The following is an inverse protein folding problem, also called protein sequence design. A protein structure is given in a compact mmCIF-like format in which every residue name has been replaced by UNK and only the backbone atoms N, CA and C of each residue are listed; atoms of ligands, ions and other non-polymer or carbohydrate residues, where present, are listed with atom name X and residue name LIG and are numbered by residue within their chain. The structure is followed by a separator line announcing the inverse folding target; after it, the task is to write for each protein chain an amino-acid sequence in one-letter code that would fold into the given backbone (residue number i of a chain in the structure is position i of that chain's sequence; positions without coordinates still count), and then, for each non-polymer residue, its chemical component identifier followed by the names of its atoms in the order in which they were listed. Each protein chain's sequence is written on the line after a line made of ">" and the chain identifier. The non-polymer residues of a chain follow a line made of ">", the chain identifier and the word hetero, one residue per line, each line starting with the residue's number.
data_IF_630280824525
#
_entry.id   IF_630280824525
#
_cell.length_a   1.000
_cell.length_b   1.000
_cell.length_c   1.000
_cell.angle_alpha   90.00
_cell.angle_beta   90.00
_cell.angle_gamma   90.00
#
_symmetry.space_group_name_H-M   'P 1'
#
loop_
_entity.id
_entity.type
_entity.pdbx_description
1 polymer ?
#
# COMPACT_ATOMS: atom_id res chain seq x y z
N UNK A 1 4.40 -8.69 -51.83
CA UNK A 1 4.74 -7.31 -51.30
C UNK A 1 4.77 -7.57 -50.07
N UNK A 2 3.03 -7.70 -49.20
CA UNK A 2 2.32 -7.93 -47.70
C UNK A 2 3.84 -8.77 -47.02
N UNK A 3 4.49 -9.48 -47.36
CA UNK A 3 5.22 -10.56 -46.70
C UNK A 3 6.46 -10.01 -46.28
N UNK A 4 7.21 -8.68 -47.15
CA UNK A 4 8.15 -8.17 -47.13
C UNK A 4 8.17 -6.87 -46.52
N UNK A 5 6.98 -6.89 -46.07
CA UNK A 5 6.77 -5.75 -45.55
C UNK A 5 6.97 -5.51 -44.17
N UNK A 6 5.95 -6.96 -43.81
CA UNK A 6 5.75 -7.54 -42.59
C UNK A 6 7.08 -8.12 -41.71
N UNK A 7 8.21 -8.43 -42.53
CA UNK A 7 9.87 -8.57 -42.54
C UNK A 7 10.39 -7.37 -42.29
N UNK A 8 10.32 -6.65 -42.98
CA UNK A 8 11.01 -5.45 -42.58
C UNK A 8 10.61 -4.47 -41.57
N UNK A 9 9.18 -4.60 -41.56
CA UNK A 9 8.49 -3.88 -39.69
C UNK A 9 9.28 -4.94 -38.47
N UNK A 10 9.37 -6.17 -38.92
CA UNK A 10 10.10 -6.59 -37.48
C UNK A 10 11.22 -6.63 -37.47
N UNK A 11 12.18 -6.48 -38.42
CA UNK A 11 13.70 -6.29 -38.56
C UNK A 11 14.04 -4.70 -38.29
N UNK A 12 12.82 -3.58 -38.39
CA UNK A 12 13.20 -2.27 -37.94
C UNK A 12 12.43 -2.48 -36.58
N UNK A 13 11.75 -2.89 -36.31
CA UNK A 13 11.56 -3.27 -34.54
C UNK A 13 12.32 -3.49 -34.16
N UNK A 14 13.45 -4.35 -34.74
CA UNK A 14 14.37 -5.38 -33.78
C UNK A 14 15.37 -4.40 -33.78
N UNK A 15 15.57 -3.75 -35.25
CA UNK A 15 17.15 -2.33 -35.18
C UNK A 15 16.78 -1.18 -33.96
N UNK A 16 15.35 -0.83 -33.85
CA UNK A 16 14.62 0.23 -33.49
C UNK A 16 14.89 -0.22 -31.93
N UNK A 17 14.96 -1.59 -31.34
CA UNK A 17 14.74 -2.03 -30.00
C UNK A 17 16.17 -1.71 -29.40
N UNK A 18 16.93 -2.52 -30.07
CA UNK A 18 18.44 -2.46 -29.64
C UNK A 18 19.28 -1.28 -29.90
N UNK A 19 18.79 0.03 -30.62
CA UNK A 19 19.28 1.61 -30.62
C UNK A 19 18.71 1.82 -29.45
N UNK A 20 17.24 1.78 -29.13
CA UNK A 20 17.02 2.43 -27.93
C UNK A 20 17.97 1.70 -26.59
N UNK A 21 17.84 0.86 -26.63
CA UNK A 21 18.84 -0.02 -25.76
C UNK A 21 19.97 0.26 -25.18
N UNK A 22 20.70 0.51 -26.87
CA UNK A 22 22.02 1.24 -26.78
C UNK A 22 22.40 2.83 -26.76
N UNK A 23 21.43 3.72 -26.41
CA UNK A 23 20.82 4.84 -26.39
C UNK A 23 20.57 5.21 -24.82
N UNK A 24 19.79 4.37 -24.36
CA UNK A 24 19.35 4.67 -22.69
C UNK A 24 20.26 3.54 -21.89
N UNK A 25 21.89 3.10 -22.41
CA UNK A 25 22.13 2.18 -21.08
C UNK A 25 21.48 1.32 -21.02
N UNK A 26 20.50 0.34 -21.42
CA UNK A 26 19.78 -0.52 -21.04
C UNK A 26 20.61 -1.97 -21.32
N UNK A 27 20.70 -2.62 -20.20
CA UNK A 27 21.68 -3.81 -20.43
C UNK A 27 20.49 -4.89 -21.20
N UNK A 28 21.30 -5.52 -21.86
CA UNK A 28 20.47 -6.87 -22.91
C UNK A 28 20.14 -8.10 -22.12
N UNK A 29 18.96 -8.61 -22.77
CA UNK A 29 18.23 -9.48 -22.25
C UNK A 29 19.34 -10.48 -21.37
N UNK A 30 20.96 -10.78 -21.51
CA UNK A 30 21.50 -11.75 -21.28
C UNK A 30 22.20 -11.21 -20.24
N UNK A 31 22.92 -9.90 -19.88
CA UNK A 31 23.00 -9.08 -18.74
C UNK A 31 22.20 -8.95 -18.12
N UNK A 32 21.22 -8.69 -18.50
CA UNK A 32 19.79 -8.61 -17.05
C UNK A 32 19.42 -9.89 -16.25
N UNK A 33 19.65 -11.30 -17.20
CA UNK A 33 19.76 -12.51 -16.65
C UNK A 33 20.73 -12.93 -15.23
N UNK A 34 21.62 -12.05 -15.81
CA UNK A 34 22.97 -13.04 -14.83
C UNK A 34 23.23 -11.83 -13.96
N UNK A 35 22.46 -10.36 -13.79
CA UNK A 35 22.43 -9.40 -12.52
C UNK A 35 21.28 -10.11 -11.83
N UNK A 36 20.43 -10.79 -12.10
CA UNK A 36 19.19 -11.44 -11.37
C UNK A 36 19.73 -12.75 -10.79
N UNK A 37 20.77 -13.47 -11.64
CA UNK A 37 21.18 -14.46 -10.37
C UNK A 37 21.90 -14.12 -9.70
N UNK A 38 23.32 -13.37 -9.95
CA UNK A 38 23.48 -12.66 -8.49
C UNK A 38 22.82 -11.93 -7.57
N UNK A 39 21.36 -11.38 -7.84
CA UNK A 39 21.06 -11.04 -6.62
C UNK A 39 20.29 -11.71 -5.99
N UNK A 40 19.68 -12.72 -6.45
CA UNK A 40 19.14 -14.07 -5.87
C UNK A 40 19.78 -14.79 -5.28
N UNK A 41 20.96 -14.44 -5.04
CA UNK A 41 22.34 -14.88 -4.23
C UNK A 41 22.16 -13.99 -3.16
N UNK A 42 21.60 -12.70 -2.75
CA UNK A 42 21.99 -11.62 -2.03
C UNK A 42 20.87 -11.53 -0.91
N UNK A 43 19.97 -12.27 -1.19
CA UNK A 43 18.35 -12.14 -0.71
C UNK A 43 17.68 -11.32 -0.44
N UNK A 44 17.95 -10.27 -1.63
CA UNK A 44 16.86 -9.20 -2.01
C UNK A 44 15.72 -9.60 -2.83
N UNK A 45 14.53 -9.31 -2.55
CA UNK A 45 13.29 -9.82 -3.12
C UNK A 45 13.42 -10.00 -4.73
N UNK A 46 13.07 -11.12 -5.51
CA UNK A 46 13.23 -10.98 -6.98
C UNK A 46 12.16 -9.99 -7.81
N UNK A 47 12.95 -8.49 -7.94
CA UNK A 47 12.11 -8.03 -8.75
C UNK A 47 11.52 -7.97 -9.53
N UNK A 48 10.63 -8.24 -10.84
CA UNK A 48 10.71 -8.76 -12.35
C UNK A 48 11.32 -7.69 -12.46
N UNK A 49 12.18 -8.49 -13.90
CA UNK A 49 13.13 -7.40 -15.11
C UNK A 49 12.26 -6.19 -15.49
N UNK A 50 11.02 -6.17 -15.85
CA UNK A 50 10.48 -4.67 -15.85
C UNK A 50 10.25 -4.14 -14.67
N UNK A 51 10.39 -4.25 -13.78
CA UNK A 51 10.19 -3.21 -12.59
C UNK A 51 11.46 -2.72 -12.14
N UNK A 52 12.92 -3.07 -12.78
CA UNK A 52 14.08 -3.09 -12.78
C UNK A 52 14.48 -1.77 -14.23
N UNK A 53 13.71 -1.97 -15.24
CA UNK A 53 14.02 -1.24 -16.54
C UNK A 53 13.08 0.07 -15.83
N UNK A 54 11.80 -0.14 -15.82
CA UNK A 54 10.70 0.78 -15.38
C UNK A 54 11.32 1.86 -14.33
N UNK A 55 12.65 1.28 -13.45
CA UNK A 55 12.87 2.17 -12.22
C UNK A 55 14.11 2.47 -12.72
N UNK A 56 14.72 2.43 -14.18
CA UNK A 56 15.81 2.62 -14.39
C UNK A 56 15.52 4.03 -15.57
N UNK A 57 14.33 3.85 -16.16
CA UNK A 57 13.70 5.15 -16.95
C UNK A 57 13.25 5.57 -16.00
N UNK A 58 12.33 5.38 -14.87
CA UNK A 58 12.25 6.31 -13.79
C UNK A 58 13.38 7.55 -12.69
N UNK A 59 14.29 6.53 -13.00
CA UNK A 59 15.61 7.87 -12.60
C UNK A 59 15.72 8.70 -13.52
N UNK A 60 15.96 8.58 -14.81
CA UNK A 60 16.17 9.22 -16.11
C UNK A 60 15.18 10.34 -16.13
N UNK A 61 13.85 10.18 -15.80
CA UNK A 61 12.53 11.09 -15.62
C UNK A 61 12.46 11.69 -14.58
N UNK A 62 13.05 11.33 -13.63
CA UNK A 62 13.48 11.82 -12.22
C UNK A 62 13.16 13.68 -12.09
N UNK A 63 14.37 14.03 -12.68
CA UNK A 63 15.11 15.44 -12.45
C UNK A 63 13.77 16.30 -13.79
N UNK A 64 12.82 15.77 -14.00
CA UNK A 64 11.91 16.51 -14.98
C UNK A 64 10.24 16.51 -13.97
N UNK A 65 10.23 15.61 -12.43
CA UNK A 65 9.82 16.18 -11.95
C UNK A 65 9.14 16.52 -10.34
N UNK A 66 9.33 17.70 -10.51
CA UNK A 66 9.21 18.56 -9.39
C UNK A 66 8.28 18.40 -8.32
N UNK A 67 8.05 17.54 -7.72
CA UNK A 67 7.09 17.07 -6.62
C UNK A 67 7.30 18.71 -5.83
N UNK A 68 6.01 18.97 -5.45
CA UNK A 68 5.58 19.89 -4.03
C UNK A 68 5.78 19.59 -2.85
N UNK A 69 6.81 20.42 -2.13
CA UNK A 69 7.77 19.98 -0.89
C UNK A 69 6.91 19.37 0.10
N UNK A 70 5.39 19.63 -0.02
CA UNK A 70 4.18 19.16 0.90
C UNK A 70 4.19 17.19 0.46
N UNK A 71 4.18 16.73 -0.45
CA UNK A 71 3.86 15.68 -1.20
C UNK A 71 4.99 14.77 -1.60
N UNK A 72 6.17 15.77 -0.82
CA UNK A 72 7.54 14.79 -1.83
C UNK A 72 7.88 14.04 -0.11
N UNK A 73 7.72 15.40 1.30
CA UNK A 73 7.83 14.85 2.38
C UNK A 73 6.85 13.48 2.74
N UNK A 74 5.92 13.33 2.67
CA UNK A 74 4.59 12.90 2.60
C UNK A 74 5.02 11.05 2.02
N UNK A 75 5.20 11.58 0.93
CA UNK A 75 5.70 10.83 -0.11
C UNK A 75 7.19 9.71 0.54
N UNK A 76 7.92 10.03 1.06
CA UNK A 76 9.60 9.76 1.25
C UNK A 76 9.26 9.24 3.07
N UNK A 77 8.20 9.86 3.74
CA UNK A 77 8.24 9.04 4.68
C UNK A 77 7.64 7.97 5.04
N UNK A 78 6.63 7.79 3.64
CA UNK A 78 5.78 6.18 3.23
C UNK A 78 7.23 5.55 2.87
N UNK A 79 7.75 5.70 1.75
CA UNK A 79 8.58 4.94 1.61
C UNK A 79 9.68 4.54 2.28
N UNK A 80 10.54 5.60 3.60
CA UNK A 80 11.30 5.10 4.35
C UNK A 80 10.73 4.11 5.23
N UNK A 81 9.28 4.14 5.64
CA UNK A 81 8.52 3.16 6.62
C UNK A 81 8.33 1.95 5.64
N UNK A 82 8.34 1.68 4.49
CA UNK A 82 8.40 0.46 3.53
C UNK A 82 9.91 -0.17 3.59
N UNK A 83 10.87 0.47 3.96
CA UNK A 83 11.99 0.32 3.92
C UNK A 83 12.73 0.54 1.82
N UNK A 84 12.54 1.33 1.01
CA UNK A 84 12.10 0.86 -0.25
C UNK A 84 13.30 2.07 -0.44
N UNK A 85 14.78 1.99 -0.84
CA UNK A 85 16.18 3.24 -1.15
C UNK A 85 15.06 3.61 -2.43
N UNK A 86 14.00 3.71 -2.45
CA UNK A 86 13.57 4.84 -4.10
C UNK A 86 13.22 6.19 -3.74
N UNK A 87 13.75 7.44 -3.96
CA UNK A 87 13.31 8.72 -4.07
C UNK A 87 11.71 8.82 -4.36
N UNK A 88 11.35 9.69 -3.54
CA UNK A 88 9.71 10.31 -3.86
C UNK A 88 9.44 10.27 -5.47
N UNK A 89 10.37 11.23 -6.32
CA UNK A 89 10.90 11.47 -7.95
C UNK A 89 10.21 9.82 -8.18
N UNK A 90 11.66 9.04 -8.12
CA UNK A 90 11.82 8.06 -8.69
C UNK A 90 10.12 6.98 -8.59
N UNK A 91 9.70 7.19 -7.70
CA UNK A 91 8.54 5.98 -7.12
C UNK A 91 7.85 6.95 -8.14
N UNK A 92 7.26 7.97 -8.19
CA UNK A 92 6.60 8.70 -9.07
C UNK A 92 6.17 8.29 -10.78
N UNK A 93 8.01 8.78 -10.78
CA UNK A 93 8.04 8.30 -12.42
C UNK A 93 8.05 7.11 -12.47
N UNK A 94 7.92 6.03 -12.04
CA UNK A 94 7.90 4.65 -12.21
C UNK A 94 6.21 4.80 -12.43
N UNK A 95 5.35 5.00 -11.01
CA UNK A 95 4.12 5.13 -11.99
C UNK A 95 3.54 5.82 -12.81
N UNK A 96 4.04 6.70 -13.97
CA UNK A 96 3.97 7.40 -14.89
C UNK A 96 4.42 6.41 -16.17
N UNK A 97 5.75 6.18 -15.64
CA UNK A 97 6.37 5.51 -16.55
C UNK A 97 5.42 3.88 -17.13
N UNK A 98 5.10 3.30 -15.86
CA UNK A 98 4.56 2.03 -15.99
C UNK A 98 2.54 2.34 -17.19
N UNK A 99 2.20 3.33 -16.30
CA UNK A 99 1.16 3.87 -16.91
C UNK A 99 1.07 4.19 -18.43
N UNK A 100 2.19 5.02 -18.89
CA UNK A 100 2.71 5.67 -20.29
C UNK A 100 3.13 4.20 -21.12
N UNK A 101 3.35 3.25 -20.60
CA UNK A 101 3.76 1.87 -21.50
C UNK A 101 2.18 1.58 -21.65
N UNK A 102 0.87 1.50 -21.28
CA UNK A 102 0.05 0.65 -21.31
C UNK A 102 -0.51 2.10 -22.31
N UNK A 103 -0.78 3.03 -21.90
CA UNK A 103 -1.27 4.37 -22.50
C UNK A 103 -0.31 4.40 -24.43
N UNK A 104 0.82 4.33 -24.00
CA UNK A 104 1.65 4.37 -25.65
C UNK A 104 0.76 3.12 -26.93
N UNK A 105 0.50 1.89 -25.98
CA UNK A 105 0.25 1.06 -26.29
C UNK A 105 -0.95 1.11 -26.48
N UNK A 106 -2.24 1.94 -26.09
CA UNK A 106 -3.47 2.26 -26.38
C UNK A 106 -3.41 2.90 -27.99
N UNK A 107 -2.58 3.87 -27.92
CA UNK A 107 -2.27 4.53 -29.19
C UNK A 107 -1.70 3.96 -30.45
N UNK A 108 -1.05 3.28 -30.36
CA UNK A 108 -0.75 2.29 -31.29
C UNK A 108 -1.43 1.34 -31.86
N UNK A 109 -2.54 0.95 -30.61
CA UNK A 109 -3.19 0.33 -31.36
C UNK A 109 -5.27 0.95 -31.81
N UNK A 110 -5.00 2.78 -31.72
CA UNK A 110 -5.98 3.24 -32.49
C UNK A 110 -6.36 3.04 -33.58
N UNK A 111 -5.23 2.97 -34.93
CA UNK A 111 -5.43 2.71 -36.23
C UNK A 111 -6.07 1.02 -35.96
N UNK A 112 -5.55 0.24 -35.40
CA UNK A 112 -5.90 -1.34 -35.20
C UNK A 112 -7.53 -1.61 -35.19
N UNK A 113 -7.73 -1.17 -33.81
CA UNK A 113 -9.04 -1.28 -33.13
C UNK A 113 -9.36 -0.35 -32.35
N UNK A 114 -10.04 0.26 -33.00
CA UNK A 114 -10.50 1.83 -31.77
C UNK A 114 -11.31 1.80 -30.84
N UNK A 115 -12.36 0.59 -30.47
CA UNK A 115 -12.92 0.71 -29.32
C UNK A 115 -12.34 0.02 -28.27
N UNK A 116 -11.13 -0.43 -28.33
CA UNK A 116 -10.29 -0.97 -27.31
C UNK A 116 -8.97 0.12 -26.51
N UNK A 117 -9.15 1.36 -27.70
CA UNK A 117 -8.65 2.67 -26.90
C UNK A 117 -9.23 3.46 -25.65
N UNK A 118 -10.44 3.34 -25.70
CA UNK A 118 -10.94 3.60 -24.23
C UNK A 118 -11.04 2.98 -23.10
N UNK A 119 -10.78 1.34 -23.26
CA UNK A 119 -10.94 0.51 -22.09
C UNK A 119 -9.25 0.48 -22.02
N UNK A 120 -8.03 0.38 -22.32
CA UNK A 120 -6.46 0.69 -22.26
C UNK A 120 -6.63 1.49 -21.56
N UNK A 121 -7.23 3.22 -22.11
CA UNK A 121 -7.07 3.97 -21.45
C UNK A 121 -7.22 3.68 -19.66
N UNK A 122 -8.72 3.22 -19.72
CA UNK A 122 -9.03 3.63 -18.36
C UNK A 122 -8.00 2.90 -17.83
N UNK A 123 -7.55 1.54 -18.16
CA UNK A 123 -6.77 0.23 -17.40
C UNK A 123 -5.05 1.20 -17.02
N UNK A 124 -5.23 1.73 -17.82
CA UNK A 124 -3.73 2.65 -17.69
C UNK A 124 -3.64 3.46 -16.45
N UNK A 125 -4.88 4.20 -16.29
CA UNK A 125 -5.20 4.87 -15.03
C UNK A 125 -5.57 4.31 -14.02
N UNK A 126 -6.28 3.34 -14.11
CA UNK A 126 -6.12 2.87 -12.98
C UNK A 126 -4.77 2.05 -12.60
N UNK A 127 -4.20 1.71 -13.40
CA UNK A 127 -2.60 1.34 -12.78
C UNK A 127 -1.91 2.21 -12.51
N UNK A 128 -2.16 3.35 -12.88
CA UNK A 128 -1.28 4.55 -12.15
C UNK A 128 -2.18 4.84 -10.66
N UNK A 129 -3.46 4.89 -10.92
CA UNK A 129 -3.76 4.67 -9.24
C UNK A 129 -3.08 3.46 -8.42
N UNK A 130 -3.27 2.64 -9.10
CA UNK A 130 -3.20 1.14 -8.26
C UNK A 130 -1.80 1.53 -7.94
N UNK A 131 -0.91 1.63 -8.51
CA UNK A 131 0.64 1.84 -8.61
C UNK A 131 1.25 2.54 -7.39
N UNK A 132 0.53 4.26 -7.36
CA UNK A 132 0.64 5.41 -6.13
C UNK A 132 0.44 4.96 -5.17
N UNK A 133 -0.83 4.12 -5.05
CA UNK A 133 -1.41 4.41 -3.49
C UNK A 133 -0.92 3.01 -3.28
N UNK A 134 -0.12 2.32 -3.85
CA UNK A 134 0.59 0.56 -2.97
C UNK A 134 1.18 1.22 -2.08
N UNK A 135 1.79 2.18 -1.73
CA UNK A 135 3.07 2.55 -0.83
C UNK A 135 2.10 2.87 0.13
N UNK A 136 1.24 3.69 0.35
CA UNK A 136 0.51 4.46 1.10
C UNK A 136 -0.64 3.04 1.57
N UNK A 137 -0.94 1.83 1.05
CA UNK A 137 -1.79 1.22 1.25
C UNK A 137 -0.92 0.17 2.28
N UNK A 138 0.69 -0.24 2.42
CA UNK A 138 1.26 -0.58 2.74
C UNK A 138 1.66 0.09 4.33
N UNK A 139 1.76 1.28 4.25
CA UNK A 139 1.93 2.19 5.27
C UNK A 139 0.70 1.69 5.74
N UNK A 140 -0.56 2.12 5.36
CA UNK A 140 -1.87 1.82 6.19
C UNK A 140 -1.87 0.09 6.81
N UNK A 141 -1.94 -0.43 5.95
CA UNK A 141 -1.56 -2.26 6.99
C UNK A 141 -0.48 -2.08 8.00
N UNK A 142 0.54 -1.82 7.53
CA UNK A 142 2.00 -1.76 9.17
C UNK A 142 1.37 -1.02 10.70
N UNK A 143 0.74 -0.11 10.09
CA UNK A 143 0.09 0.95 10.47
C UNK A 143 -1.41 0.41 11.98
N UNK A 144 -2.30 -0.50 10.95
CA UNK A 144 -3.33 -0.93 11.80
C UNK A 144 -2.52 -2.28 12.46
N UNK A 145 -1.77 -2.67 11.88
CA UNK A 145 -1.14 -4.23 12.50
C UNK A 145 -0.91 -3.80 14.04
N UNK A 146 0.28 -2.36 13.94
CA UNK A 146 0.86 -1.83 15.06
C UNK A 146 -0.44 -1.07 16.09
N UNK A 147 -1.33 -0.86 15.48
CA UNK A 147 -2.51 -0.19 16.22
C UNK A 147 -3.20 -1.62 16.55
N UNK A 148 -2.93 -2.27 16.55
CA UNK A 148 -4.07 -3.30 17.02
C UNK A 148 -3.43 -4.22 18.38
N UNK A 149 -1.77 -3.78 18.24
CA UNK A 149 -0.84 -4.26 19.60
C UNK A 149 -1.24 -2.70 20.33
N UNK A 150 -0.97 -1.97 20.29
CA UNK A 150 -0.97 -0.75 21.40
C UNK A 150 -2.24 -0.97 22.77
N UNK A 151 -3.26 -1.11 22.41
CA UNK A 151 -4.04 -1.39 23.47
C UNK A 151 -3.76 -3.12 24.95
N UNK A 152 -2.79 -3.72 23.96
CA UNK A 152 -2.12 -4.96 24.67
C UNK A 152 -0.78 -4.32 25.30
N UNK A 153 -0.27 -3.84 24.65
CA UNK A 153 0.95 -2.87 25.34
C UNK A 153 0.58 -1.96 26.44
N UNK A 154 -0.75 -1.14 25.93
CA UNK A 154 -0.85 -0.19 27.50
C UNK A 154 -1.41 -1.03 28.46
N UNK A 155 -2.12 -2.19 28.36
CA UNK A 155 -2.29 -3.18 29.55
C UNK A 155 -1.43 -3.61 29.94
N UNK A 156 -0.64 -4.43 29.63
CA UNK A 156 1.33 -4.31 29.72
C UNK A 156 2.05 -3.79 30.51
N UNK A 157 1.70 -2.67 29.66
CA UNK A 157 2.04 -1.32 30.53
C UNK A 157 2.06 -1.07 32.42
N UNK A 158 0.29 -0.99 32.00
CA UNK A 158 0.19 -0.61 33.46
C UNK A 158 -0.18 -1.85 34.11
N UNK A 159 -0.21 -3.24 33.78
CA UNK A 159 0.24 -4.07 34.75
C UNK A 159 1.71 -4.06 35.42
N UNK A 160 2.76 -3.98 34.41
CA UNK A 160 3.82 -4.24 35.64
C UNK A 160 4.26 -2.42 36.06
N UNK A 161 4.03 -1.58 35.76
CA UNK A 161 3.39 0.06 36.54
C UNK A 161 3.07 -0.53 37.78
N UNK A 162 2.80 -1.60 38.44
CA UNK A 162 1.97 -1.54 39.48
C UNK A 162 3.08 -2.01 40.21
N UNK A 163 3.95 -2.72 39.37
CA UNK A 163 5.09 -3.51 40.17
C UNK A 163 6.23 -2.78 40.34
N UNK A 164 6.90 -2.38 38.73
CA UNK A 164 7.95 -1.65 39.03
C UNK A 164 8.07 -0.57 38.24
N UNK A 165 8.80 0.63 38.56
CA UNK A 165 8.42 1.95 38.44
C UNK A 165 10.03 2.15 37.10
N UNK A 166 10.53 0.98 37.04
CA UNK A 166 12.11 1.09 35.30
C UNK A 166 10.85 0.68 34.65
N UNK A 167 10.80 1.89 33.81
CA UNK A 167 10.36 1.79 31.82
C UNK A 167 11.13 0.95 31.00
N UNK A 168 12.68 1.02 31.00
CA UNK A 168 13.18 -0.02 30.28
C UNK A 168 13.31 -1.12 30.63
N UNK A 169 13.13 -1.41 31.86
CA UNK A 169 12.35 -2.81 32.20
C UNK A 169 11.46 -3.13 31.45
N UNK A 170 10.25 -2.94 31.96
CA UNK A 170 9.30 -3.06 31.08
C UNK A 170 8.96 -2.96 29.70
N UNK A 171 9.57 -1.93 28.80
CA UNK A 171 9.97 -2.36 27.68
C UNK A 171 10.29 -3.49 27.13
N UNK A 172 11.74 -3.59 27.87
CA UNK A 172 12.46 -4.84 27.26
C UNK A 172 11.55 -6.27 27.57
N UNK A 173 10.89 -6.29 29.06
CA UNK A 173 9.52 -7.45 29.04
C UNK A 173 8.98 -7.71 28.01
N UNK A 174 8.52 -6.66 27.64
CA UNK A 174 7.32 -6.59 26.25
C UNK A 174 7.69 -7.07 25.42
N UNK A 175 9.29 -6.48 25.12
CA UNK A 175 9.70 -7.16 23.35
C UNK A 175 9.38 -8.25 23.12
N UNK A 176 9.57 -9.14 24.19
CA UNK A 176 9.59 -10.87 24.37
C UNK A 176 8.49 -11.40 23.75
N UNK A 177 7.38 -10.53 24.44
CA UNK A 177 5.81 -10.86 23.74
C UNK A 177 5.49 -10.29 21.97
N UNK A 178 5.98 -9.19 22.22
CA UNK A 178 5.12 -7.67 21.16
C UNK A 178 5.93 -8.64 19.37
N UNK A 179 4.54 -8.54 18.68
CA UNK A 179 4.70 -8.58 17.00
C UNK A 179 5.59 -8.03 16.19
N UNK A 180 6.44 -8.98 15.43
CA UNK A 180 7.59 -8.68 14.39
C UNK A 180 7.75 -7.17 14.64
N UNK A 181 6.51 -6.43 14.02
CA UNK A 181 6.71 -5.03 13.45
C UNK A 181 6.81 -4.11 14.64
N UNK A 182 6.44 -4.14 15.46
CA UNK A 182 6.54 -3.40 16.75
C UNK A 182 7.48 -3.61 18.11
N UNK A 183 7.88 -5.25 17.75
CA UNK A 183 9.36 -5.35 18.26
C UNK A 183 10.60 -4.70 17.68
N UNK A 184 10.67 -4.50 16.27
CA UNK A 184 11.61 -4.12 15.64
C UNK A 184 11.78 -2.58 16.31
N UNK A 185 10.27 -2.07 16.29
CA UNK A 185 10.68 -0.15 16.78
C UNK A 185 10.99 -0.39 18.00
N UNK A 186 10.36 -1.25 19.20
CA UNK A 186 10.97 -1.14 20.39
C UNK A 186 12.27 -1.78 20.61
N UNK A 187 12.93 -2.23 20.02
CA UNK A 187 14.62 -2.79 19.83
C UNK A 187 15.40 -1.67 19.69
N UNK A 188 14.70 -0.85 18.57
CA UNK A 188 15.43 0.64 18.32
C UNK A 188 15.27 1.41 19.55
N UNK A 189 13.91 1.48 20.03
CA UNK A 189 13.66 2.81 21.10
C UNK A 189 14.90 2.07 22.84
N UNK A 190 14.28 0.59 22.64
CA UNK A 190 15.40 0.34 23.82
C UNK A 190 17.03 0.35 23.77
N UNK A 191 16.96 0.26 22.19
CA UNK A 191 18.64 0.56 21.98
C UNK A 191 19.19 2.19 22.44
N UNK A 192 18.17 3.20 21.96
CA UNK A 192 18.06 4.53 21.81
C UNK A 192 18.19 4.97 23.17
N UNK A 193 17.80 4.00 24.65
CA UNK A 193 17.57 4.43 25.58
C UNK A 193 18.50 3.85 26.47
N UNK A 194 19.03 3.26 25.89
CA UNK A 194 20.67 2.38 26.79
C UNK A 194 21.76 3.28 25.84
N UNK A 195 21.89 4.03 24.72
CA UNK A 195 23.05 4.98 24.40
C UNK A 195 22.66 6.64 24.85
N UNK A 196 21.58 6.71 25.64
CA UNK A 196 21.07 8.31 25.81
C UNK A 196 20.34 8.21 26.53
N UNK A 197 19.08 9.62 25.98
CA UNK A 197 18.03 10.01 27.16
C UNK A 197 16.79 9.35 26.91
N UNK A 198 16.44 8.68 28.19
CA UNK A 198 14.87 7.74 28.02
C UNK A 198 13.93 8.88 27.62
N UNK A 199 13.87 10.01 27.76
CA UNK A 199 12.73 10.81 27.03
C UNK A 199 12.85 10.91 25.80
N UNK A 200 13.69 11.44 25.02
CA UNK A 200 13.93 11.50 23.84
C UNK A 200 14.13 10.24 22.82
N UNK A 201 14.66 9.07 23.73
CA UNK A 201 13.87 7.72 22.92
C UNK A 201 12.93 7.51 22.81
N UNK A 202 12.00 7.83 23.70
CA UNK A 202 10.50 7.61 23.95
C UNK A 202 9.39 8.34 23.02
N UNK A 203 9.99 9.83 22.44
CA UNK A 203 9.59 10.86 21.58
C UNK A 203 9.81 10.59 20.71
N UNK A 204 11.40 10.22 20.36
CA UNK A 204 11.54 9.39 18.72
C UNK A 204 10.93 8.12 18.67
N UNK A 205 10.55 6.97 19.87
CA UNK A 205 9.06 6.33 19.26
C UNK A 205 7.69 6.22 18.98
N UNK A 206 7.36 7.87 19.57
CA UNK A 206 6.25 8.08 19.26
C UNK A 206 6.17 8.93 18.15
N UNK A 207 7.35 9.42 17.28
CA UNK A 207 7.69 10.15 16.13
C UNK A 207 7.58 8.85 14.73
N UNK A 208 8.47 7.68 15.23
CA UNK A 208 8.67 6.49 14.33
C UNK A 208 7.15 5.93 13.89
N UNK A 209 6.21 5.93 14.92
CA UNK A 209 4.84 5.36 15.05
C UNK A 209 3.91 5.92 14.51
N UNK A 210 3.68 7.45 14.91
CA UNK A 210 2.37 8.30 14.41
C UNK A 210 1.33 7.79 14.91
N UNK A 211 1.27 6.98 15.78
CA UNK A 211 -0.53 6.43 16.20
C UNK A 211 -0.99 7.60 17.28
N UNK A 212 -1.72 8.32 16.98
CA UNK A 212 -2.11 8.86 18.51
C UNK A 212 -2.14 8.02 19.74
N UNK A 213 -3.13 6.98 19.83
CA UNK A 213 -3.21 5.90 20.48
C UNK A 213 -2.27 5.59 21.79
N UNK A 214 -0.23 5.58 20.64
CA UNK A 214 0.80 5.00 21.43
C UNK A 214 1.29 6.53 21.48
N UNK A 215 0.75 7.43 21.58
CA UNK A 215 1.26 9.10 21.98
C UNK A 215 0.48 9.20 23.07
N UNK A 216 -0.47 8.78 23.48
CA UNK A 216 -1.18 8.73 24.80
C UNK A 216 0.08 7.96 25.99
N UNK A 217 0.19 6.76 25.76
CA UNK A 217 0.65 5.46 26.23
C UNK A 217 2.14 6.07 26.56
N UNK A 218 3.09 6.76 25.63
CA UNK A 218 3.83 7.99 25.72
C UNK A 218 4.38 8.96 26.71
N UNK A 219 3.12 9.36 26.30
CA UNK A 219 3.14 10.25 27.35
C UNK A 219 3.16 10.08 29.04
N UNK A 220 2.40 9.37 29.34
CA UNK A 220 1.97 8.50 30.62
C UNK A 220 3.47 8.07 30.73
N UNK A 221 4.26 7.20 30.18
CA UNK A 221 5.69 6.67 30.04
C UNK A 221 6.73 7.96 30.41
N UNK A 222 6.05 8.88 29.85
CA UNK A 222 7.42 10.26 30.39
C UNK A 222 7.09 10.82 31.40
N UNK A 223 5.55 10.96 31.60
CA UNK A 223 5.71 11.62 33.38
C UNK A 223 5.80 10.07 34.63
N UNK A 224 5.24 8.37 34.30
CA UNK A 224 6.88 7.90 35.40
C UNK A 224 7.90 8.08 35.31
N UNK A 225 8.12 8.54 33.97
CA UNK A 225 10.31 8.68 34.20
C UNK A 225 10.29 10.21 35.07
N UNK A 226 9.45 11.12 35.28
CA UNK A 226 9.53 12.09 35.69
C UNK A 226 8.89 11.91 37.51
N UNK A 227 8.90 10.79 37.93
CA UNK A 227 8.29 10.30 39.27
C UNK A 227 6.81 10.21 39.66
N UNK A 228 6.08 10.58 38.33
CA UNK A 228 4.61 11.12 38.58
C UNK A 228 4.05 9.28 39.29
N UNK A 229 2.76 9.87 39.71
CA UNK A 229 2.24 8.65 39.74
C UNK A 229 1.07 8.19 38.73
N UNK A 230 1.34 7.36 37.57
CA UNK A 230 0.96 7.73 36.15
C UNK A 230 -0.33 6.00 36.15
N UNK A 231 -0.41 5.71 37.32
CA UNK A 231 -1.19 4.70 37.63
C UNK A 231 -2.54 4.80 37.06
N UNK A 232 -3.37 5.74 37.56
CA UNK A 232 -4.51 5.87 37.69
C UNK A 232 -4.70 6.37 35.76
N UNK A 233 -3.66 7.11 35.18
CA UNK A 233 -3.50 7.51 33.76
C UNK A 233 -3.61 6.24 32.94
N UNK A 234 -2.48 5.67 33.20
CA UNK A 234 -3.06 3.84 32.32
C UNK A 234 -3.82 3.12 32.74
N UNK A 235 -4.60 3.05 33.85
CA UNK A 235 -6.05 2.54 33.87
C UNK A 235 -7.25 3.43 33.47
N UNK A 236 -7.45 4.72 32.90
CA UNK A 236 -8.20 5.24 31.94
C UNK A 236 -7.91 5.14 30.50
N UNK A 237 -6.19 5.37 30.36
CA UNK A 237 -5.60 4.96 29.07
C UNK A 237 -6.36 3.53 28.64
N UNK A 238 -5.96 2.23 29.20
CA UNK A 238 -6.62 1.09 28.99
C UNK A 238 -7.89 1.23 28.80
N UNK A 239 -9.32 1.71 29.29
CA UNK A 239 -10.21 1.71 30.12
C UNK A 239 -10.44 2.27 28.53
N UNK A 240 -10.15 3.53 28.05
CA UNK A 240 -10.60 4.34 26.43
C UNK A 240 -10.35 3.42 25.47
N UNK A 241 -8.95 2.63 25.54
CA UNK A 241 -8.89 2.02 24.39
C UNK A 241 -9.83 0.49 24.41
N UNK A 242 -10.14 0.21 25.37
CA UNK A 242 -11.32 -0.65 25.12
C UNK A 242 -12.93 -0.49 24.57
N UNK A 243 -12.88 0.67 25.15
CA UNK A 243 -14.09 1.65 24.43
C UNK A 243 -14.27 1.57 23.17
N UNK A 244 -13.08 2.26 22.34
CA UNK A 244 -12.44 2.62 21.47
C UNK A 244 -13.20 1.00 20.13
N UNK A 245 -12.38 -0.18 21.24
CA UNK A 245 -12.47 -1.18 20.46
C UNK A 245 -13.93 -1.56 19.98
N UNK A 246 -14.46 -1.57 21.70
CA UNK A 246 -15.79 -2.27 21.37
C UNK A 246 -17.03 -1.23 20.05
N UNK A 247 -16.52 0.03 20.30
CA UNK A 247 -17.05 1.29 19.21
C UNK A 247 -16.77 0.75 17.73
N UNK A 248 -15.69 0.21 17.39
CA UNK A 248 -14.85 -0.44 16.08
C UNK A 248 -15.72 -1.58 16.09
N UNK A 249 -15.99 -2.94 17.30
CA UNK A 249 -16.60 -3.85 17.17
C UNK A 249 -18.32 -3.35 16.46
N UNK A 250 -18.83 -2.63 17.47
CA UNK A 250 -20.23 -2.10 17.25
C UNK A 250 -20.29 -1.14 15.65
N UNK A 251 -19.11 -0.85 15.17
CA UNK A 251 -18.84 -0.25 14.03
C UNK A 251 -18.87 -0.88 12.60
N UNK A 252 -18.50 -2.15 12.85
CA UNK A 252 -18.23 -3.93 12.02
C UNK A 252 -19.48 -4.31 12.18
N UNK A 253 -20.02 -4.36 13.26
CA UNK A 253 -21.36 -5.07 13.39
C UNK A 253 -22.07 -4.22 12.59
N UNK A 254 -22.00 -3.29 12.51
CA UNK A 254 -23.14 -2.17 11.90
C UNK A 254 -23.10 -2.07 10.43
N UNK A 255 -21.90 -2.65 9.61
CA UNK A 255 -21.82 -2.75 8.11
C UNK A 255 -22.31 -3.97 7.61
N UNK A 256 -21.99 -5.07 8.49
CA UNK A 256 -22.87 -6.43 8.14
C UNK A 256 -24.41 -6.41 7.82
N UNK A 257 -25.32 -5.60 8.00
CA UNK A 257 -26.52 -5.25 7.22
C UNK A 257 -26.76 -4.57 5.94
N UNK A 258 -25.52 -3.58 5.95
CA UNK A 258 -25.41 -3.06 4.66
C UNK A 258 -25.19 -4.21 3.24
N UNK A 259 -23.82 -4.82 3.89
CA UNK A 259 -23.60 -5.57 2.57
C UNK A 259 -25.00 -6.74 2.38
N UNK A 260 -25.63 -7.02 3.27
CA UNK A 260 -26.82 -8.33 3.30
C UNK A 260 -27.79 -7.19 2.51
N UNK A 261 -28.27 -6.31 2.68
CA UNK A 261 -29.05 -5.08 1.49
C UNK A 261 -28.19 -5.04 0.20
N UNK A 262 -27.01 -5.16 0.28
CA UNK A 262 -26.78 -4.86 -1.50
C UNK A 262 -26.75 -6.47 -2.22
N UNK A 263 -27.22 -7.23 -1.53
CA UNK A 263 -27.18 -8.83 -2.00
C UNK A 263 -28.38 -8.67 -2.07
N UNK A 264 -29.72 -8.51 -1.04
CA UNK A 264 -30.84 -8.78 -1.25
C UNK A 264 -31.55 -7.43 -2.09
N UNK A 265 -31.12 -6.19 -2.60
CA UNK A 265 -31.33 -5.89 -3.64
C UNK A 265 -31.04 -6.16 -5.38
N UNK A 266 -29.79 -6.60 -5.07
CA UNK A 266 -29.24 -7.28 -6.58
C UNK A 266 -30.56 -9.13 -6.91
N UNK A 267 -30.52 -9.57 -5.85
CA UNK A 267 -31.94 -10.85 -6.24
C UNK A 267 -33.18 -9.48 -6.60
N UNK A 268 -33.43 -9.16 -5.99
CA UNK A 268 -34.62 -8.71 -6.12
C UNK A 268 -34.39 -7.63 -7.82
N UNK A 269 -33.72 -7.07 -8.27
CA UNK A 269 -33.68 -6.90 -9.46
C UNK A 269 -33.39 -7.65 -10.55
N UNK A 270 -33.06 -9.01 -9.83
CA UNK A 270 -32.56 -10.34 -10.98
C UNK A 270 -33.90 -10.89 -11.48
N UNK A 271 -34.74 -11.18 -10.03
CA UNK A 271 -36.25 -11.57 -10.18
C UNK A 271 -37.26 -10.92 -11.04
N UNK A 272 -37.44 -9.36 -11.03
CA UNK A 272 -37.60 -8.53 -11.63
C UNK A 272 -37.31 -8.38 -13.14
N UNK A 273 -36.23 -8.74 -13.51
CA UNK A 273 -35.88 -9.10 -14.73
C UNK A 273 -36.44 -10.55 -15.32
N UNK A 274 -36.35 -11.41 -14.95
CA UNK A 274 -37.01 -12.96 -14.85
C UNK A 274 -38.52 -12.71 -15.56
N UNK A 275 -39.41 -11.85 -15.11
CA UNK A 275 -40.90 -11.44 -14.81
C UNK A 275 -41.42 -10.22 -16.29
N UNK A 276 -40.17 -9.62 -16.27
CA UNK A 276 -40.17 -8.87 -17.32
C UNK A 276 -39.74 -9.20 -18.30
N UNK A 277 -38.82 -9.99 -18.23
CA UNK A 277 -38.57 -11.23 -19.98
C UNK A 277 -39.82 -12.04 -20.25
N UNK A 278 -40.30 -12.56 -19.11
CA UNK A 278 -41.72 -13.73 -19.52
C UNK A 278 -43.02 -12.98 -19.58
N UNK A 279 -43.17 -11.53 -19.28
CA UNK A 279 -44.21 -10.54 -19.75
C UNK A 279 -44.29 -10.45 -21.03
N UNK A 280 -42.95 -9.99 -21.80
CA UNK A 280 -42.31 -9.47 -22.91
C UNK A 280 -42.62 -10.64 -23.85
N UNK A 281 -42.49 -11.86 -23.81
CA UNK A 281 -42.40 -13.09 -24.30
C UNK A 281 -43.79 -13.55 -24.68
N UNK A 282 -44.61 -13.12 -23.57
CA UNK A 282 -46.23 -13.46 -23.45
C UNK A 282 -47.26 -12.49 -24.26
N UNK A 283 -46.46 -11.09 -24.40
CA UNK A 283 -47.39 -10.13 -24.98
C UNK A 283 -47.33 -10.28 -26.39
N UNK A 284 -45.83 -10.63 -26.88
CA UNK A 284 -45.37 -10.76 -28.39
C UNK A 284 -45.68 -12.24 -28.81
N UNK A 285 -46.22 -13.29 -27.90
CA UNK A 285 -46.79 -14.34 -28.44
C UNK A 285 -48.48 -14.20 -28.63
N UNK A 286 -49.29 -13.30 -27.92
CA UNK A 286 -50.17 -12.10 -27.92
C UNK A 286 -50.62 -11.65 -29.02
N UNK A 287 -49.67 -10.71 -29.15
CA UNK A 287 -49.67 -10.05 -30.58
C UNK A 287 -49.38 -10.65 -31.83
N UNK A 288 -48.67 -11.65 -31.65
CA UNK A 288 -48.64 -12.60 -33.02
C UNK A 288 -49.72 -13.48 -33.14
N UNK A 289 -50.37 -14.30 -32.14
CA UNK A 289 -51.80 -14.47 -32.47
C UNK A 289 -52.98 -13.55 -32.67
N UNK A 290 -52.46 -12.30 -32.47
CA UNK A 290 -53.50 -11.21 -33.33
C UNK A 290 -53.10 -11.29 -34.73
N UNK A 291 -52.33 -11.04 -35.22
CA UNK A 291 -51.70 -10.74 -36.17
C UNK A 291 -51.47 -11.87 -37.65
N UNK A 292 -51.21 -13.20 -36.83
CA UNK A 292 -50.89 -13.95 -38.24
C UNK A 292 -52.46 -15.08 -37.99
#
# INVERSE_FOLDING_TARGET
>A
MTLLALLAIICFGFATYNLTCAFVDIPTKKTSRMMMLARKQQGIKAEKLLDVYTTKIARLLAPYLKLDKLKRNKLQRALDIVGLELSPEVYTARAWVRAGSVGLCALLMAPLMPLAVPILIGLAVALWFSTYYSVFDFVKKRRKLIESEIPRFALTIGQNLENDRDVLKILTSYRRVAGKDFGAELDQTIADMKTGNYENALIHFETRIGSPMLSDVIRGLIGVLRGDDQRMYFKMICFDMRQIEQNNLKKEAAKRPKKIQRYSMMMLICIMIIYLVVLCTEVLASLGAFFG
#
